data_IF_066660756630
#
_entry.id   IF_066660756630
#
_cell.length_a   1.000
_cell.length_b   1.000
_cell.length_c   1.000
_cell.angle_alpha   90.00
_cell.angle_beta   90.00
_cell.angle_gamma   90.00
#
_symmetry.space_group_name_H-M   'P 1'
#
loop_
_entity.id
_entity.type
_entity.pdbx_description
1 polymer ?
#
# COMPACT_ATOMS: atom_id res chain seq x y z
N UNK A 1 4.62 -0.02 -0.14
CA UNK A 1 5.83 1.47 -0.37
C UNK A 1 4.50 2.69 -0.76
N UNK A 2 3.63 2.42 -0.95
CA UNK A 2 2.97 3.97 -0.71
C UNK A 2 2.96 4.98 0.09
N UNK A 3 3.06 3.92 1.48
CA UNK A 3 3.45 4.71 3.32
C UNK A 3 4.29 5.72 2.83
N UNK A 4 5.62 4.78 2.22
CA UNK A 4 6.92 5.08 2.47
C UNK A 4 7.08 6.43 1.41
N UNK A 5 6.19 6.53 0.19
CA UNK A 5 6.47 7.80 -0.74
C UNK A 5 5.46 9.08 -0.57
N UNK A 6 4.27 8.68 0.59
CA UNK A 6 3.35 9.80 0.98
C UNK A 6 3.82 10.10 2.16
N UNK A 7 5.06 9.23 3.01
CA UNK A 7 5.62 10.22 4.13
C UNK A 7 6.82 11.47 3.72
N UNK A 8 7.43 10.57 2.49
CA UNK A 8 8.37 11.52 2.38
C UNK A 8 8.00 12.60 1.40
N UNK A 9 7.05 12.61 0.67
CA UNK A 9 6.22 13.75 0.04
C UNK A 9 5.72 15.07 0.47
N UNK A 10 5.02 14.37 2.11
CA UNK A 10 4.61 15.26 3.30
C UNK A 10 5.31 16.31 3.98
N UNK A 11 6.96 15.70 3.38
CA UNK A 11 7.76 16.38 4.30
C UNK A 11 8.50 16.83 3.07
N UNK A 12 8.47 17.30 2.03
CA UNK A 12 9.35 17.48 1.12
C UNK A 12 9.84 18.81 1.41
N UNK A 13 8.63 19.80 1.67
CA UNK A 13 9.21 21.30 2.31
C UNK A 13 10.18 21.21 3.38
N UNK A 14 10.12 20.27 4.62
CA UNK A 14 10.69 20.95 5.22
C UNK A 14 11.03 19.48 5.62
N UNK A 15 12.38 18.97 5.19
CA UNK A 15 12.71 17.72 5.34
C UNK A 15 13.34 17.21 6.38
N UNK A 16 12.98 16.08 7.12
CA UNK A 16 13.73 15.77 9.00
C UNK A 16 15.00 15.06 8.62
N UNK A 17 15.85 16.38 8.75
CA UNK A 17 17.49 15.67 8.66
C UNK A 17 18.15 15.30 9.59
N UNK A 18 18.85 13.87 10.03
CA UNK A 18 19.69 13.70 11.05
C UNK A 18 21.05 14.09 11.10
N UNK A 19 21.49 14.53 12.37
CA UNK A 19 22.58 14.41 12.55
C UNK A 19 23.77 14.44 11.62
N UNK A 20 23.43 13.18 11.11
CA UNK A 20 24.54 11.97 9.97
C UNK A 20 23.89 12.74 8.42
N UNK A 21 23.29 14.01 8.34
CA UNK A 21 22.63 14.39 7.04
C UNK A 21 22.27 13.45 6.69
N UNK A 22 21.07 12.63 7.39
CA UNK A 22 20.22 11.27 6.50
C UNK A 22 18.67 11.98 6.30
N UNK A 23 18.01 12.06 5.20
CA UNK A 23 16.73 12.83 4.79
C UNK A 23 16.09 11.33 6.05
N UNK A 24 15.34 11.17 7.68
CA UNK A 24 14.57 10.52 8.32
C UNK A 24 13.20 11.02 7.96
N UNK A 25 12.71 11.77 7.22
CA UNK A 25 10.96 12.22 7.07
C UNK A 25 10.55 10.92 5.99
N UNK A 26 11.00 10.25 5.73
CA UNK A 26 9.89 8.94 4.58
C UNK A 26 9.95 7.86 6.19
N UNK A 27 11.32 7.49 7.16
CA UNK A 27 10.85 6.53 8.28
C UNK A 27 9.85 7.44 9.90
N UNK A 28 10.19 8.54 9.35
CA UNK A 28 9.54 9.10 10.73
C UNK A 28 7.87 9.22 10.52
N UNK A 29 7.60 9.98 9.15
CA UNK A 29 6.09 9.40 8.67
C UNK A 29 5.65 8.37 8.56
N UNK A 30 6.31 7.16 8.25
CA UNK A 30 5.79 5.81 8.20
C UNK A 30 6.00 5.32 9.37
N UNK A 31 6.31 5.88 10.41
CA UNK A 31 6.63 5.23 12.37
C UNK A 31 5.64 5.99 12.78
N UNK A 32 4.86 6.99 12.79
CA UNK A 32 3.75 7.80 12.86
C UNK A 32 2.70 7.03 12.71
N UNK A 33 2.46 7.24 11.39
CA UNK A 33 1.23 6.60 10.53
C UNK A 33 0.46 4.83 11.29
N UNK A 34 2.20 4.10 11.56
CA UNK A 34 1.92 2.61 12.09
C UNK A 34 1.59 3.31 13.79
N UNK A 35 2.41 3.63 14.44
CA UNK A 35 2.07 3.86 15.81
C UNK A 35 0.72 4.97 15.63
N UNK A 36 -0.15 5.15 15.36
CA UNK A 36 -1.52 5.79 15.23
C UNK A 36 -2.53 5.11 14.94
N UNK A 37 -2.26 3.70 13.83
CA UNK A 37 -2.62 2.61 13.67
C UNK A 37 -2.77 1.85 14.94
N UNK A 38 -2.08 1.26 15.26
CA UNK A 38 -2.02 0.66 16.32
C UNK A 38 -2.47 0.86 17.54
N UNK A 39 -2.61 2.35 17.94
CA UNK A 39 -3.01 2.79 18.98
C UNK A 39 -4.69 3.25 19.17
N UNK A 40 -4.83 3.52 17.76
CA UNK A 40 -6.34 4.14 17.62
C UNK A 40 -7.35 2.89 17.25
N UNK A 41 -6.62 2.18 16.13
CA UNK A 41 -7.43 0.93 16.03
C UNK A 41 -7.40 -0.32 16.08
N UNK A 42 -6.07 -0.51 16.73
CA UNK A 42 -5.51 -1.57 17.93
C UNK A 42 -5.94 -2.93 17.28
N UNK A 43 -5.47 -3.27 15.98
CA UNK A 43 -5.57 -4.32 15.33
C UNK A 43 -5.12 -5.98 15.93
N UNK A 44 -5.73 -6.68 15.93
CA UNK A 44 -5.46 -8.11 16.69
C UNK A 44 -4.13 -8.56 15.82
N UNK A 45 -4.05 -8.19 14.53
CA UNK A 45 -3.28 -8.40 13.82
C UNK A 45 -2.78 -7.64 12.66
N UNK A 46 -1.20 -7.36 12.53
CA UNK A 46 -0.62 -6.59 11.77
C UNK A 46 0.47 -7.11 11.09
N UNK A 47 0.82 -6.80 9.67
CA UNK A 47 1.32 -6.61 8.88
C UNK A 47 2.17 -5.80 8.12
N UNK A 48 3.36 -5.89 7.52
CA UNK A 48 3.53 -5.00 6.17
C UNK A 48 4.02 -5.73 5.02
N UNK A 49 3.98 -5.00 4.42
CA UNK A 49 4.27 -5.81 2.77
C UNK A 49 5.17 -4.90 1.80
N UNK A 50 6.14 -5.85 1.40
CA UNK A 50 7.50 -4.68 0.71
C UNK A 50 7.43 -5.65 -0.71
N UNK A 51 7.49 -4.51 -1.57
CA UNK A 51 7.87 -5.36 -2.86
C UNK A 51 9.71 -5.36 -2.78
N UNK A 52 9.98 -6.21 -3.81
CA UNK A 52 11.15 -6.93 -4.61
C UNK A 52 11.73 -6.19 -5.34
N UNK A 53 13.19 -5.94 -5.62
CA UNK A 53 13.64 -5.59 -6.60
C UNK A 53 13.87 -6.27 -8.08
N UNK A 54 13.62 -7.59 -7.54
CA UNK A 54 13.13 -8.50 -8.73
C UNK A 54 12.25 -7.95 -9.51
N UNK A 55 11.91 -8.83 -11.04
CA UNK A 55 10.65 -8.40 -11.43
C UNK A 55 10.05 -9.09 -11.30
N UNK A 56 8.79 -8.71 -11.52
CA UNK A 56 7.33 -9.54 -11.15
C UNK A 56 7.30 -10.43 -12.63
N UNK A 57 5.74 -11.31 -12.40
CA UNK A 57 5.53 -11.90 -14.00
C UNK A 57 4.57 -11.13 -15.19
N UNK A 58 4.62 -9.78 -14.34
CA UNK A 58 3.64 -8.85 -15.32
C UNK A 58 5.07 -8.26 -16.55
N UNK A 59 6.04 -8.63 -15.88
CA UNK A 59 7.48 -7.81 -16.49
C UNK A 59 7.56 -9.10 -17.49
N UNK A 60 7.90 -10.42 -17.16
CA UNK A 60 7.73 -11.10 -18.08
C UNK A 60 6.95 -11.61 -19.40
N UNK A 61 5.63 -11.05 -18.61
CA UNK A 61 4.41 -11.42 -19.88
C UNK A 61 4.38 -9.77 -20.92
N UNK A 62 4.37 -8.68 -20.01
CA UNK A 62 4.27 -7.29 -20.88
C UNK A 62 5.45 -6.42 -20.42
N UNK A 63 6.57 -6.48 -21.25
CA UNK A 63 7.68 -5.89 -21.34
C UNK A 63 7.21 -4.22 -21.11
N UNK A 64 6.82 -3.62 -21.54
CA UNK A 64 5.96 -2.32 -21.24
C UNK A 64 5.53 -2.39 -19.97
N UNK A 65 5.47 -2.70 -19.50
CA UNK A 65 4.96 -2.32 -17.99
C UNK A 65 6.02 -2.17 -17.26
N UNK A 66 5.54 -1.21 -16.37
CA UNK A 66 6.51 0.12 -15.74
C UNK A 66 7.53 0.19 -16.06
N UNK A 67 7.64 0.55 -17.88
CA UNK A 67 8.93 0.47 -18.23
C UNK A 67 9.44 2.10 -18.65
N UNK A 68 8.13 3.41 -17.92
CA UNK A 68 8.61 4.70 -17.98
C UNK A 68 8.65 5.22 -16.58
N UNK A 69 8.41 4.15 -15.39
CA UNK A 69 8.53 4.63 -14.40
C UNK A 69 9.83 5.55 -14.14
N UNK A 70 9.75 7.04 -13.35
CA UNK A 70 11.27 7.31 -12.92
C UNK A 70 11.63 6.57 -12.40
N UNK A 71 12.89 6.68 -11.87
CA UNK A 71 13.93 6.10 -10.57
C UNK A 71 12.98 6.55 -9.38
N UNK A 72 13.44 5.89 -8.35
CA UNK A 72 12.95 6.41 -7.08
C UNK A 72 13.68 7.16 -6.83
N UNK A 73 13.21 7.94 -5.96
CA UNK A 73 14.32 9.21 -5.12
C UNK A 73 15.14 8.22 -4.52
N UNK A 74 16.48 8.96 -4.41
CA UNK A 74 17.60 8.33 -3.60
C UNK A 74 17.30 8.20 -1.80
N UNK A 75 16.43 9.22 -1.77
CA UNK A 75 16.10 9.34 0.21
C UNK A 75 15.04 8.39 0.33
N UNK A 76 14.45 7.90 -0.39
CA UNK A 76 13.43 6.97 -0.70
C UNK A 76 14.19 5.53 -0.51
N UNK A 77 15.27 5.02 -1.30
CA UNK A 77 15.95 3.79 -1.41
C UNK A 77 17.10 4.03 -0.35
N UNK A 78 17.36 4.89 0.44
CA UNK A 78 17.95 5.11 1.56
C UNK A 78 16.64 4.93 2.97
N UNK A 79 15.90 5.49 2.78
CA UNK A 79 14.66 5.18 3.84
C UNK A 79 14.55 3.49 4.01
N UNK A 80 14.09 2.94 2.88
CA UNK A 80 13.85 1.38 3.22
C UNK A 80 14.25 0.93 4.03
N UNK A 81 15.51 0.69 4.04
CA UNK A 81 16.44 -0.66 4.87
C UNK A 81 15.78 -0.22 6.52
N UNK A 82 15.96 1.57 6.45
CA UNK A 82 15.18 1.72 8.51
C UNK A 82 13.99 1.62 8.24
N UNK A 83 13.25 1.77 7.66
CA UNK A 83 12.10 1.16 7.69
C UNK A 83 11.83 -0.47 8.53
N UNK A 84 12.45 -1.10 7.27
CA UNK A 84 12.25 -2.43 7.63
C UNK A 84 12.47 -2.91 8.88
N UNK A 85 14.09 -2.44 9.32
CA UNK A 85 14.69 -2.85 10.44
C UNK A 85 13.89 -2.01 11.62
N UNK A 86 12.73 -0.75 11.78
CA UNK A 86 11.58 -0.17 12.52
C UNK A 86 10.47 -1.62 12.29
N UNK A 87 10.18 -1.76 11.61
CA UNK A 87 9.32 -3.46 11.49
C UNK A 87 9.44 -4.16 11.91
N UNK A 88 10.73 -4.42 11.87
CA UNK A 88 11.04 -5.67 12.67
C UNK A 88 11.41 -5.28 14.26
N UNK A 89 12.05 -4.43 14.58
CA UNK A 89 12.20 -3.95 15.96
C UNK A 89 10.91 -3.67 16.47
N UNK A 90 9.91 -4.00 15.86
CA UNK A 90 8.18 -3.58 16.33
C UNK A 90 7.72 -5.10 16.47
N UNK A 91 8.15 -6.00 15.93
CA UNK A 91 7.94 -7.89 16.04
C UNK A 91 6.84 -7.53 15.55
N UNK A 92 6.45 -6.74 14.02
CA UNK A 92 5.62 -6.53 12.82
C UNK A 92 6.08 -7.95 11.92
N UNK A 93 5.32 -8.67 11.40
CA UNK A 93 6.03 -9.60 9.79
C UNK A 93 5.91 -9.11 8.84
N UNK A 94 7.19 -8.75 8.43
CA UNK A 94 7.22 -8.46 7.16
C UNK A 94 7.01 -9.31 5.57
N UNK A 95 5.93 -8.90 4.94
CA UNK A 95 5.66 -9.87 3.97
C UNK A 95 6.02 -9.53 2.59
N UNK A 96 7.03 -10.35 2.27
CA UNK A 96 7.61 -10.83 1.35
C UNK A 96 7.71 -11.85 -0.02
N UNK A 97 7.62 -11.71 -1.65
CA UNK A 97 7.39 -12.25 -2.03
C UNK A 97 8.04 -12.34 -3.79
N UNK A 98 9.50 -12.99 -3.89
CA UNK A 98 9.87 -12.81 -5.13
C UNK A 98 8.87 -13.37 -6.61
N UNK A 99 9.03 -12.42 -7.30
CA UNK A 99 8.43 -12.50 -8.76
C UNK A 99 6.54 -12.20 -8.86
N UNK A 100 6.56 -11.79 -7.51
CA UNK A 100 5.13 -11.02 -6.95
C UNK A 100 5.01 -9.34 -6.63
N UNK A 101 4.24 -8.61 -6.69
CA UNK A 101 4.32 -7.55 -6.34
C UNK A 101 3.74 -7.27 -4.67
N UNK A 102 3.57 -6.31 -3.96
CA UNK A 102 3.56 -6.35 -2.16
C UNK A 102 1.55 -6.29 -2.30
N UNK A 103 1.41 -5.73 -3.62
CA UNK A 103 -0.48 -5.74 -4.14
C UNK A 103 -0.79 -7.07 -3.85
N UNK A 104 -0.34 -8.18 -4.76
CA UNK A 104 -0.63 -9.44 -5.06
C UNK A 104 -0.37 -10.34 -3.26
N UNK A 105 0.92 -10.08 -2.82
CA UNK A 105 0.95 -10.39 -1.44
C UNK A 105 -0.12 -9.96 -0.81
N UNK A 106 -0.72 -8.71 -0.63
CA UNK A 106 -1.74 -8.33 0.80
C UNK A 106 -2.93 -8.64 0.21
N UNK A 107 -3.83 -8.93 -1.26
CA UNK A 107 -4.87 -9.17 -1.88
C UNK A 107 -4.80 -10.59 -1.73
N UNK A 108 -3.66 -11.73 -1.86
CA UNK A 108 -4.13 -13.11 -1.22
C UNK A 108 -3.90 -13.32 0.40
N UNK A 109 -3.67 -12.25 0.89
CA UNK A 109 -3.60 -12.80 2.68
C UNK A 109 -4.38 -12.54 3.07
N UNK A 110 -5.12 -11.03 2.23
CA UNK A 110 -6.99 -10.54 2.87
C UNK A 110 -7.79 -11.75 2.87
N UNK A 111 -7.69 -12.19 0.94
CA UNK A 111 -8.96 -13.29 0.45
C UNK A 111 -8.27 -14.69 1.32
N UNK A 112 -7.12 -14.99 1.77
CA UNK A 112 -7.05 -16.58 2.77
C UNK A 112 -7.19 -16.36 4.02
N UNK A 113 -7.59 -15.37 4.84
CA UNK A 113 -7.71 -14.75 6.09
C UNK A 113 -9.13 -14.37 6.23
N UNK A 114 -9.90 -14.15 5.45
CA UNK A 114 -11.46 -13.87 5.79
C UNK A 114 -11.87 -15.27 5.25
N UNK A 115 -11.03 -16.12 4.47
CA UNK A 115 -11.91 -17.58 4.37
C UNK A 115 -11.61 -18.64 5.59
N UNK A 116 -10.34 -18.36 6.07
CA UNK A 116 -9.43 -19.33 7.10
C UNK A 116 -10.50 -19.08 8.58
N UNK A 117 -10.78 -17.74 8.67
CA UNK A 117 -11.64 -17.41 10.09
C UNK A 117 -12.62 -16.30 9.60
N UNK A 118 -13.67 -16.92 9.95
CA UNK A 118 -15.35 -15.65 9.79
C UNK A 118 -15.58 -14.63 10.24
N UNK A 119 -14.89 -14.55 11.30
CA UNK A 119 -14.53 -13.55 12.43
C UNK A 119 -13.59 -12.30 12.21
N UNK A 120 -12.96 -12.62 11.26
CA UNK A 120 -11.83 -11.42 10.72
C UNK A 120 -12.28 -10.63 9.72
N UNK A 121 -12.37 -9.86 9.84
CA UNK A 121 -12.05 -8.71 8.98
C UNK A 121 -10.81 -7.92 8.46
N UNK A 122 -10.48 -7.81 7.39
CA UNK A 122 -9.09 -7.07 6.26
C UNK A 122 -8.87 -5.56 6.46
N UNK A 123 -8.27 -5.18 6.97
CA UNK A 123 -8.10 -3.79 6.05
C UNK A 123 -7.01 -3.26 5.63
N UNK A 124 -7.23 -3.15 4.39
CA UNK A 124 -5.88 -2.57 3.36
C UNK A 124 -5.56 -1.79 3.17
N UNK A 125 -4.11 -1.17 3.91
CA UNK A 125 -3.86 0.30 4.68
C UNK A 125 -3.58 0.78 3.02
N UNK A 126 -3.79 0.89 2.28
CA UNK A 126 -3.35 1.90 0.67
C UNK A 126 -4.18 2.68 0.50
N UNK A 127 -3.50 4.11 -0.06
CA UNK A 127 -4.17 4.97 -1.34
C UNK A 127 -4.40 4.35 -2.62
N UNK A 128 -4.22 2.90 -2.71
CA UNK A 128 -4.31 3.05 -4.23
C UNK A 128 -5.66 2.22 -4.62
N UNK A 129 -6.42 2.99 -5.39
CA UNK A 129 -7.47 2.56 -6.39
C UNK A 129 -7.74 1.10 -6.57
N UNK A 130 -6.97 0.33 -6.90
CA UNK A 130 -6.61 -0.16 -7.80
C UNK A 130 -7.17 -1.45 -6.66
N UNK A 131 -6.55 -1.57 -5.25
CA UNK A 131 -7.02 -2.48 -4.34
C UNK A 131 -8.88 -2.21 -4.30
N UNK A 132 -9.49 -1.83 -4.70
CA UNK A 132 -10.85 -1.03 -5.06
C UNK A 132 -11.68 -2.72 -5.69
N UNK A 133 -11.13 -3.72 -6.29
CA UNK A 133 -11.33 -5.01 -6.98
C UNK A 133 -11.17 -5.73 -6.12
N UNK A 134 -10.49 -5.84 -4.66
CA UNK A 134 -9.95 -6.86 -3.71
C UNK A 134 -10.99 -6.69 -2.64
N UNK A 135 -12.51 -5.39 -2.70
CA UNK A 135 -12.96 -4.99 -1.99
C UNK A 135 -14.29 -6.05 -1.22
N UNK A 136 -14.44 -6.50 -0.50
CA UNK A 136 -15.43 -7.50 0.16
C UNK A 136 -16.35 -7.13 1.17
N UNK A 137 -17.20 -7.62 1.69
CA UNK A 137 -17.75 -7.06 3.18
C UNK A 137 -17.22 -7.34 4.31
N UNK A 138 -16.02 -8.18 3.99
CA UNK A 138 -14.70 -8.39 5.17
C UNK A 138 -13.24 -7.94 4.98
N UNK A 139 -13.08 -7.11 3.60
CA UNK A 139 -12.00 -6.63 3.19
C UNK A 139 -12.45 -5.42 2.89
N UNK A 140 -11.38 -4.89 3.36
CA UNK A 140 -11.95 -2.96 3.06
C UNK A 140 -10.85 -2.48 2.60
N UNK A 141 -10.81 -1.28 2.21
CA UNK A 141 -9.71 -0.22 2.11
C UNK A 141 -9.54 0.62 3.06
N UNK A 142 -8.28 0.71 4.01
CA UNK A 142 -8.09 1.80 4.37
C UNK A 142 -7.48 2.71 4.26
N UNK A 143 -7.89 4.19 4.24
CA UNK A 143 -6.52 5.41 4.11
C UNK A 143 -6.73 5.99 5.16
N UNK A 144 -5.65 6.34 5.69
CA UNK A 144 -5.27 6.76 6.99
C UNK A 144 -4.95 8.08 6.67
N UNK A 145 -5.30 9.07 7.99
CA UNK A 145 -5.84 10.56 7.47
C UNK A 145 -4.50 11.04 6.90
N UNK A 146 -5.24 12.46 6.17
CA UNK A 146 -3.18 13.05 5.53
C UNK A 146 -4.17 14.30 5.16
N UNK A 147 -3.17 15.39 5.46
CA UNK A 147 -3.16 16.48 5.04
C UNK A 147 -4.31 17.16 5.84
N UNK A 148 -5.05 17.15 6.85
CA UNK A 148 -6.16 17.14 7.20
C UNK A 148 -7.69 16.40 6.65
N UNK A 149 -7.49 15.77 6.48
CA UNK A 149 -8.39 14.89 5.64
C UNK A 149 -8.19 13.44 6.74
N UNK A 150 -9.41 13.38 7.13
CA UNK A 150 -9.54 11.91 7.93
C UNK A 150 -9.54 10.90 7.23
N UNK A 151 -9.22 9.91 8.77
CA UNK A 151 -9.34 8.26 7.88
C UNK A 151 -10.52 8.27 7.01
N UNK A 152 -10.38 7.17 5.63
CA UNK A 152 -11.23 6.56 4.95
C UNK A 152 -11.31 5.35 4.64
N UNK A 153 -12.34 4.76 5.19
CA UNK A 153 -13.04 3.47 5.37
C UNK A 153 -13.85 2.98 4.37
N UNK A 154 -13.08 1.94 3.23
CA UNK A 154 -13.85 1.93 1.44
C UNK A 154 -14.36 0.13 2.14
N UNK A 155 -15.80 0.03 2.26
CA UNK A 155 -16.37 -0.96 1.74
C UNK A 155 -16.93 -1.14 0.55
N UNK A 156 -17.52 -2.43 -0.24
CA UNK A 156 -18.39 -2.47 -1.21
C UNK A 156 -18.84 -1.55 -1.61
N UNK A 157 -19.86 -0.96 -0.87
CA UNK A 157 -20.57 0.18 -1.09
C UNK A 157 -20.08 1.59 -1.11
N UNK A 158 -18.95 1.78 -0.86
CA UNK A 158 -18.12 3.19 -1.17
C UNK A 158 -17.12 2.93 -2.14
N UNK A 159 -17.03 1.70 -2.75
CA UNK A 159 -16.49 1.22 -3.78
C UNK A 159 -17.28 1.53 -5.16
N UNK A 160 -18.72 1.06 -4.71
CA UNK A 160 -19.52 1.18 -5.61
C UNK A 160 -20.16 2.34 -6.71
N UNK A 161 -19.79 3.66 -5.04
CA UNK A 161 -20.40 4.61 -5.81
C UNK A 161 -18.98 5.94 -6.12
N UNK A 162 -18.09 5.14 -5.49
CA UNK A 162 -16.79 6.47 -5.95
C UNK A 162 -16.73 5.58 -7.78
N UNK A 163 -16.77 4.63 -8.06
CA UNK A 163 -16.53 4.15 -9.50
C UNK A 163 -17.79 4.01 -10.32
N UNK A 164 -18.87 4.49 -9.92
CA UNK A 164 -20.53 4.64 -10.18
C UNK A 164 -20.43 3.18 -11.04
N UNK A 165 -20.53 2.27 -10.34
CA UNK A 165 -21.22 0.96 -10.70
C UNK A 165 -21.53 0.02 -9.85
N UNK A 166 -22.44 -0.86 -10.27
CA UNK A 166 -23.16 -1.57 -9.77
C UNK A 166 -22.55 -2.58 -8.42
N UNK A 167 -21.60 -2.84 -8.64
CA UNK A 167 -20.92 -4.37 -7.93
C UNK A 167 -19.17 -3.82 -8.06
N UNK A 168 -18.72 -4.28 -6.82
CA UNK A 168 -17.46 -4.34 -6.82
C UNK A 168 -16.05 -4.86 -8.30
N UNK A 169 -17.14 -5.86 -8.74
CA UNK A 169 -16.30 -7.09 -9.43
C UNK A 169 -15.72 -5.87 -10.79
N UNK A 170 -16.79 -5.58 -11.21
CA UNK A 170 -16.60 -4.10 -12.33
C UNK A 170 -15.64 -3.22 -12.02
N UNK A 171 -15.07 -2.83 -11.37
CA UNK A 171 -13.58 -2.49 -10.77
C UNK A 171 -12.18 -2.93 -11.99
N UNK A 172 -12.33 -4.51 -12.10
CA UNK A 172 -11.57 -5.03 -13.05
C UNK A 172 -11.75 -4.36 -14.17
N UNK A 173 -13.32 -4.72 -14.75
CA UNK A 173 -13.46 -3.50 -16.40
C UNK A 173 -13.03 -2.69 -16.35
N UNK A 174 -13.61 -1.39 -15.27
CA UNK A 174 -13.30 0.19 -15.44
C UNK A 174 -11.81 -0.16 -15.85
N UNK A 175 -10.71 -0.68 -14.31
CA UNK A 175 -9.42 -0.39 -14.65
C UNK A 175 -8.60 -1.06 -15.84
N UNK A 176 -9.68 -2.08 -16.84
CA UNK A 176 -9.19 -2.24 -17.72
C UNK A 176 -9.45 -1.25 -19.13
N UNK A 177 -10.70 -1.14 -18.93
CA UNK A 177 -11.17 0.16 -19.89
C UNK A 177 -10.68 1.70 -20.17
N UNK A 178 -9.88 1.66 -18.77
CA UNK A 178 -9.42 3.24 -18.73
C UNK A 178 -7.91 3.17 -19.15
N UNK A 179 -7.01 2.15 -19.03
CA UNK A 179 -5.66 1.98 -18.98
C UNK A 179 -4.85 2.27 -17.61
N UNK A 180 -3.75 2.47 -17.49
CA UNK A 180 -2.93 2.89 -16.68
C UNK A 180 -1.38 3.35 -16.87
N UNK A 181 -1.63 4.97 -16.67
CA UNK A 181 -0.36 6.00 -17.54
C UNK A 181 0.74 5.36 -16.86
N UNK A 182 0.82 5.46 -15.28
CA UNK A 182 1.86 4.84 -14.53
C UNK A 182 2.26 3.47 -15.18
N UNK A 183 1.68 2.50 -14.84
CA UNK A 183 1.96 1.36 -14.91
C UNK A 183 1.95 1.01 -16.84
N UNK A 184 2.06 1.93 -17.29
CA UNK A 184 2.20 1.93 -18.77
C UNK A 184 1.52 1.07 -19.42
N UNK A 185 -0.38 0.71 -19.07
CA UNK A 185 -1.08 0.29 -19.73
C UNK A 185 -1.71 0.90 -20.59
N UNK A 186 -2.20 0.66 -21.90
CA UNK A 186 -2.49 1.68 -22.86
C UNK A 186 -4.61 1.27 -22.47
#
# INVERSE_FOLDING_TARGET
>A
MALIYRAHFAFAKTPRISSKGINTSAVFGFANTILEVINKEKPDYLGVAFDTPKPTFRHVEYTPYKAQRQEQPEDISIAIPYVKRLVEAMDIPILILDGYEADDVIGTIAKKAVRANPDIVVYMMTPDKDYGQLVEERIKMYKPAFMGKGVEVLGPKEVCQRWNIENVDQVIDMLGLMGDAVDNIP
#
